data_IF_599372496591
#
_entry.id   IF_599372496591
#
_cell.length_a   1.000
_cell.length_b   1.000
_cell.length_c   1.000
_cell.angle_alpha   90.00
_cell.angle_beta   90.00
_cell.angle_gamma   90.00
#
_symmetry.space_group_name_H-M   'P 1'
#
loop_
_entity.id
_entity.type
_entity.pdbx_description
1 polymer ?
#
# COMPACT_ATOMS: atom_id res chain seq x y z
N UNK A 1 -9.06 -10.53 58.71
CA UNK A 1 -8.14 -9.38 58.96
C UNK A 1 -7.60 -9.13 57.95
N UNK A 2 -7.79 -7.59 57.20
CA UNK A 2 -6.77 -7.18 56.34
C UNK A 2 -5.76 -7.67 56.75
N UNK A 3 -5.05 -7.98 55.20
CA UNK A 3 -3.48 -7.69 54.48
C UNK A 3 -2.78 -6.79 54.75
N UNK A 4 -2.14 -5.83 55.25
CA UNK A 4 -1.73 -4.25 55.10
C UNK A 4 -0.54 -4.56 54.87
N UNK A 5 -0.68 -4.23 53.57
CA UNK A 5 1.42 -3.90 52.69
C UNK A 5 1.27 -2.65 52.76
N UNK A 6 2.80 -2.28 53.02
CA UNK A 6 3.64 -1.14 52.51
C UNK A 6 4.07 -1.13 51.06
N UNK A 7 3.53 -0.21 50.42
CA UNK A 7 4.41 -0.28 48.91
C UNK A 7 4.53 0.68 48.91
N UNK A 8 5.99 1.00 48.92
CA UNK A 8 6.72 2.92 49.37
C UNK A 8 5.94 3.05 50.39
N UNK A 9 5.29 4.97 50.46
CA UNK A 9 5.28 5.49 51.59
C UNK A 9 3.64 5.46 51.43
N UNK A 10 2.93 4.29 51.08
CA UNK A 10 1.55 4.02 51.20
C UNK A 10 0.94 2.97 51.77
N UNK A 11 0.41 2.69 52.47
CA UNK A 11 -0.31 1.78 53.28
C UNK A 11 -1.45 0.75 52.45
N UNK A 12 -1.45 0.16 52.07
CA UNK A 12 -2.87 -0.58 51.25
C UNK A 12 -3.07 -1.83 52.35
N UNK A 13 -3.93 -1.67 52.78
CA UNK A 13 -4.69 -2.63 53.70
C UNK A 13 -5.55 -3.25 52.39
N UNK A 14 -5.42 -4.69 52.28
CA UNK A 14 -6.60 -5.61 51.43
C UNK A 14 -7.39 -6.08 52.68
N UNK A 15 -8.26 -6.63 52.07
CA UNK A 15 -9.54 -7.78 52.98
C UNK A 15 -9.08 -9.14 52.51
N UNK A 16 -9.62 -10.23 52.98
CA UNK A 16 -9.47 -11.80 52.08
C UNK A 16 -10.62 -11.50 51.10
N UNK A 17 -11.79 -10.72 51.42
CA UNK A 17 -12.63 -11.08 50.27
C UNK A 17 -12.27 -10.28 49.07
N UNK A 18 -11.17 -9.43 48.75
CA UNK A 18 -10.45 -8.53 47.98
C UNK A 18 -9.68 -9.35 47.33
N UNK A 19 -9.04 -9.90 48.12
CA UNK A 19 -8.00 -10.90 47.47
C UNK A 19 -8.81 -12.05 47.04
N UNK A 20 -9.50 -12.64 47.16
CA UNK A 20 -10.38 -13.55 46.56
C UNK A 20 -10.89 -13.28 45.36
N UNK A 21 -11.53 -12.23 45.50
CA UNK A 21 -12.51 -11.31 44.30
C UNK A 21 -11.38 -11.15 42.62
N UNK A 22 -9.74 -10.63 43.74
CA UNK A 22 -8.61 -10.63 42.49
C UNK A 22 -8.34 -12.12 41.67
N UNK A 23 -7.99 -13.07 42.48
CA UNK A 23 -7.80 -14.14 41.98
C UNK A 23 -8.58 -15.12 41.51
N UNK A 24 -10.34 -14.55 41.77
CA UNK A 24 -11.21 -14.96 40.94
C UNK A 24 -11.18 -14.56 39.47
N UNK A 25 -10.84 -12.91 39.11
CA UNK A 25 -10.94 -12.40 37.92
C UNK A 25 -9.54 -12.88 37.47
N UNK A 26 -8.85 -12.88 38.10
CA UNK A 26 -7.37 -13.70 37.85
C UNK A 26 -7.55 -14.92 36.63
N UNK A 27 -8.29 -15.68 37.52
CA UNK A 27 -8.61 -16.65 37.06
C UNK A 27 -9.88 -17.20 36.13
N UNK A 28 -10.62 -16.16 36.08
CA UNK A 28 -11.88 -16.07 34.55
C UNK A 28 -11.30 -15.88 33.76
N UNK A 29 -9.80 -14.12 34.09
CA UNK A 29 -9.33 -13.58 32.66
C UNK A 29 -8.47 -14.98 32.13
N UNK A 30 -7.74 -15.54 32.74
CA UNK A 30 -6.97 -16.93 32.81
C UNK A 30 -7.79 -17.82 31.75
N UNK A 31 -8.95 -18.42 31.89
CA UNK A 31 -9.81 -18.96 31.63
C UNK A 31 -9.90 -19.00 29.93
N UNK A 32 -10.56 -17.30 30.33
CA UNK A 32 -10.97 -16.54 28.95
C UNK A 32 -9.64 -16.62 27.73
N UNK A 33 -8.69 -16.05 28.22
CA UNK A 33 -7.27 -16.13 27.35
C UNK A 33 -7.25 -17.68 26.92
N UNK A 34 -7.29 -18.87 28.16
CA UNK A 34 -7.18 -20.11 27.61
C UNK A 34 -8.32 -20.46 26.44
N UNK A 35 -9.61 -20.24 26.61
CA UNK A 35 -10.62 -20.76 25.58
C UNK A 35 -10.54 -19.77 24.36
N UNK A 36 -9.31 -19.00 24.54
CA UNK A 36 -9.80 -18.08 23.35
C UNK A 36 -8.35 -18.74 22.26
N UNK A 37 -7.54 -18.87 22.85
CA UNK A 37 -6.34 -20.53 22.16
C UNK A 37 -6.84 -21.34 22.19
N UNK A 38 -7.74 -21.93 22.84
CA UNK A 38 -8.40 -23.52 21.88
C UNK A 38 -9.28 -23.43 20.37
N UNK A 39 -10.33 -21.92 20.93
CA UNK A 39 -10.68 -21.48 19.66
C UNK A 39 -10.13 -21.08 18.39
N UNK A 40 -8.90 -20.41 18.50
CA UNK A 40 -7.65 -20.16 17.36
C UNK A 40 -7.53 -21.32 16.58
N UNK A 41 -6.80 -22.67 17.94
CA UNK A 41 -6.70 -23.96 17.50
C UNK A 41 -8.12 -24.95 17.12
N UNK A 42 -8.85 -24.68 17.28
CA UNK A 42 -10.37 -25.31 16.94
C UNK A 42 -10.20 -25.79 15.45
N UNK A 43 -10.07 -26.49 15.09
CA UNK A 43 -10.08 -26.93 13.30
C UNK A 43 -11.22 -26.21 13.10
N UNK A 44 -10.70 -25.00 11.30
CA UNK A 44 -12.00 -24.59 10.68
C UNK A 44 -13.26 -25.96 10.23
N UNK A 45 -14.50 -25.18 10.17
CA UNK A 45 -15.10 -26.25 9.90
C UNK A 45 -14.64 -26.63 8.61
N UNK A 46 -14.84 -27.77 7.75
CA UNK A 46 -14.32 -28.70 6.20
C UNK A 46 -14.84 -27.46 5.80
N UNK A 47 -13.84 -26.87 4.83
CA UNK A 47 -14.87 -26.44 3.43
C UNK A 47 -15.10 -27.56 2.69
N UNK A 48 -16.90 -27.66 2.49
CA UNK A 48 -17.25 -28.54 1.40
C UNK A 48 -16.48 -28.83 0.13
N UNK A 49 -15.60 -29.98 -0.04
CA UNK A 49 -15.32 -29.66 -1.53
C UNK A 49 -16.54 -29.16 -2.67
N UNK A 50 -15.51 -28.05 -3.25
CA UNK A 50 -16.67 -27.51 -4.56
C UNK A 50 -17.09 -29.39 -5.50
N UNK A 51 -18.15 -29.22 -5.73
CA UNK A 51 -18.99 -30.33 -6.45
C UNK A 51 -18.07 -30.51 -7.50
N UNK A 52 -17.68 -31.84 -7.27
CA UNK A 52 -16.93 -32.31 -8.29
C UNK A 52 -17.61 -32.95 -9.75
N UNK A 53 -17.62 -31.95 -10.51
CA UNK A 53 -18.00 -32.07 -12.05
C UNK A 53 -17.56 -33.31 -12.78
N UNK A 54 -18.04 -34.58 -12.74
CA UNK A 54 -17.15 -35.89 -13.61
C UNK A 54 -16.35 -35.34 -15.01
N UNK A 55 -15.65 -35.30 -14.35
CA UNK A 55 -14.43 -35.68 -16.03
C UNK A 55 -14.01 -37.50 -15.74
N UNK A 56 -14.60 -37.78 -17.07
CA UNK A 56 -14.23 -38.95 -17.23
C UNK A 56 -12.94 -39.05 -18.18
N UNK A 57 -11.63 -39.20 -17.70
CA UNK A 57 -10.96 -39.05 -18.86
C UNK A 57 -9.12 -38.77 -17.79
N UNK A 58 -8.86 -40.32 -17.92
CA UNK A 58 -7.54 -40.37 -17.13
C UNK A 58 -6.56 -40.05 -18.12
N UNK A 59 -5.50 -39.84 -17.66
CA UNK A 59 -3.72 -40.13 -17.69
C UNK A 59 -3.25 -39.08 -16.90
N UNK A 60 -2.10 -40.06 -15.55
CA UNK A 60 -1.40 -39.47 -14.93
C UNK A 60 -0.40 -38.52 -15.26
N UNK A 61 -0.53 -37.17 -14.34
CA UNK A 61 0.75 -36.51 -14.19
C UNK A 61 1.17 -36.70 -12.72
N UNK A 62 2.29 -36.99 -12.70
CA UNK A 62 3.32 -36.79 -11.18
C UNK A 62 3.35 -35.36 -10.73
N UNK A 63 3.15 -35.23 -9.71
CA UNK A 63 2.90 -33.88 -8.78
C UNK A 63 4.54 -33.85 -8.83
N UNK A 64 4.80 -32.66 -10.08
CA UNK A 64 6.05 -32.49 -9.77
C UNK A 64 5.92 -31.26 -8.96
N UNK A 65 7.33 -30.87 -8.23
CA UNK A 65 7.41 -30.16 -7.38
C UNK A 65 7.48 -28.69 -7.87
N UNK A 66 6.25 -27.57 -7.21
CA UNK A 66 6.64 -26.48 -7.77
C UNK A 66 8.12 -25.92 -7.80
N UNK A 67 8.43 -25.47 -9.57
CA UNK A 67 8.97 -24.56 -10.27
C UNK A 67 9.07 -23.15 -9.94
N UNK A 68 10.52 -22.70 -8.82
CA UNK A 68 10.35 -21.22 -8.06
C UNK A 68 10.62 -20.77 -9.76
N UNK A 69 9.81 -19.59 -9.48
CA UNK A 69 9.61 -18.23 -10.49
C UNK A 69 11.28 -18.00 -10.31
N UNK A 70 11.89 -17.84 -11.73
CA UNK A 70 13.03 -17.21 -11.95
C UNK A 70 12.88 -15.77 -12.11
N UNK A 71 14.11 -14.98 -11.14
CA UNK A 71 14.46 -13.56 -12.37
C UNK A 71 15.71 -14.02 -13.11
N UNK A 72 15.54 -13.95 -14.56
CA UNK A 72 16.78 -14.22 -15.75
C UNK A 72 16.83 -13.77 -17.11
N UNK A 73 17.84 -13.62 -17.54
CA UNK A 73 17.92 -13.52 -19.25
C UNK A 73 18.05 -14.24 -20.00
N UNK A 74 16.64 -15.26 -19.92
CA UNK A 74 15.83 -15.80 -21.20
C UNK A 74 15.32 -15.12 -22.26
N UNK A 75 15.44 -15.39 -23.50
CA UNK A 75 15.05 -15.11 -24.57
C UNK A 75 13.48 -14.18 -24.65
N UNK A 76 13.36 -13.27 -24.80
CA UNK A 76 12.20 -12.09 -24.50
C UNK A 76 11.45 -12.96 -26.15
N UNK A 77 11.17 -14.16 -25.69
CA UNK A 77 9.11 -14.91 -26.11
C UNK A 77 8.16 -13.89 -25.75
N UNK A 78 8.30 -12.33 -26.05
CA UNK A 78 7.30 -11.32 -25.30
C UNK A 78 7.90 -10.94 -24.08
N UNK A 79 7.72 -9.70 -23.86
CA UNK A 79 7.56 -9.20 -22.49
C UNK A 79 6.72 -9.73 -21.76
N UNK A 80 6.40 -8.57 -21.07
CA UNK A 80 5.27 -8.77 -19.29
C UNK A 80 3.87 -8.15 -20.51
N UNK A 81 4.06 -7.87 -21.79
CA UNK A 81 2.57 -7.70 -22.67
C UNK A 81 3.27 -8.86 -23.68
N UNK A 82 3.52 -9.41 -23.88
CA UNK A 82 3.59 -10.47 -25.18
C UNK A 82 4.18 -11.87 -25.17
N UNK A 83 4.40 -12.49 -23.92
CA UNK A 83 5.04 -13.47 -23.52
C UNK A 83 3.89 -14.67 -23.13
N UNK A 84 3.82 -15.87 -24.56
CA UNK A 84 3.11 -16.91 -24.63
C UNK A 84 2.71 -18.21 -24.20
N UNK A 85 3.69 -18.02 -22.92
CA UNK A 85 4.22 -19.24 -21.96
C UNK A 85 3.96 -18.78 -20.20
N UNK A 86 3.37 -20.34 -19.39
CA UNK A 86 3.22 -20.08 -17.93
C UNK A 86 4.24 -19.55 -17.47
N UNK A 87 5.07 -18.57 -17.00
CA UNK A 87 5.87 -18.96 -15.27
C UNK A 87 6.94 -17.65 -15.10
N UNK A 88 6.68 -16.29 -16.08
CA UNK A 88 8.27 -15.95 -15.49
C UNK A 88 7.53 -14.22 -15.84
N UNK A 89 8.26 -13.00 -14.50
CA UNK A 89 8.57 -11.97 -14.64
C UNK A 89 10.11 -11.22 -14.98
N UNK A 90 9.93 -10.85 -16.17
CA UNK A 90 10.89 -9.93 -16.54
C UNK A 90 12.19 -9.75 -15.02
N UNK A 91 13.50 -9.26 -15.59
CA UNK A 91 14.29 -8.84 -14.93
C UNK A 91 13.56 -6.98 -14.90
N UNK A 92 13.84 -6.22 -13.57
CA UNK A 92 13.42 -5.02 -13.94
C UNK A 92 14.67 -4.08 -14.62
N UNK A 93 14.23 -3.40 -15.58
CA UNK A 93 15.64 -2.54 -16.15
C UNK A 93 16.18 -1.87 -15.11
N UNK A 94 17.61 -1.85 -15.25
CA UNK A 94 18.22 -1.13 -14.28
C UNK A 94 18.17 0.36 -14.79
N UNK A 95 18.33 1.54 -13.46
CA UNK A 95 18.69 2.51 -14.03
C UNK A 95 19.97 2.86 -13.28
N UNK A 96 20.80 2.72 -14.15
CA UNK A 96 22.07 3.46 -13.78
C UNK A 96 22.80 4.26 -13.49
N UNK A 97 21.95 5.55 -13.71
CA UNK A 97 22.48 6.79 -13.58
C UNK A 97 21.35 7.58 -12.43
N UNK A 98 20.74 6.35 -11.58
CA UNK A 98 19.76 7.22 -10.79
C UNK A 98 20.09 8.30 -9.68
N UNK A 99 19.55 9.21 -9.99
CA UNK A 99 19.83 10.56 -9.06
C UNK A 99 18.75 10.93 -8.07
N UNK A 100 18.55 10.29 -6.77
CA UNK A 100 18.02 10.32 -5.70
C UNK A 100 17.29 12.14 -5.80
N UNK A 101 18.45 13.08 -5.90
CA UNK A 101 17.98 13.88 -5.40
C UNK A 101 17.33 14.81 -6.56
N UNK A 102 16.78 14.36 -7.81
CA UNK A 102 16.04 14.99 -8.66
C UNK A 102 15.15 13.82 -9.33
N UNK A 103 14.81 12.50 -8.64
CA UNK A 103 13.80 11.90 -8.66
C UNK A 103 12.21 12.03 -8.45
N UNK A 104 11.70 11.81 -9.58
CA UNK A 104 10.34 12.34 -9.72
C UNK A 104 9.44 11.02 -9.78
N UNK A 105 8.68 10.58 -9.47
CA UNK A 105 7.34 9.78 -9.55
C UNK A 105 6.57 9.51 -11.05
N UNK A 106 6.34 8.87 -11.38
CA UNK A 106 4.79 8.55 -12.40
C UNK A 106 4.10 9.89 -12.04
N UNK A 107 3.50 10.41 -12.86
CA UNK A 107 2.70 11.62 -12.50
C UNK A 107 0.99 10.81 -12.42
N UNK A 108 0.50 10.61 -11.27
CA UNK A 108 -0.70 10.00 -11.10
C UNK A 108 -1.92 10.85 -11.31
N UNK A 109 -1.74 12.26 -11.76
CA UNK A 109 -2.75 12.57 -11.97
C UNK A 109 -3.47 12.28 -14.04
N UNK A 110 -2.05 11.61 -14.22
CA UNK A 110 -2.41 11.10 -15.87
C UNK A 110 -2.25 9.48 -15.44
N UNK A 111 -1.28 9.15 -14.65
CA UNK A 111 -1.49 7.98 -15.13
C UNK A 111 -2.77 6.64 -14.53
N UNK A 112 -2.76 5.76 -14.41
CA UNK A 112 -3.76 4.77 -13.55
C UNK A 112 -5.02 4.85 -13.69
N UNK A 113 -5.25 6.48 -14.76
CA UNK A 113 -6.88 6.70 -14.82
C UNK A 113 -7.41 7.04 -13.62
N UNK A 114 -6.88 7.90 -12.40
CA UNK A 114 -6.94 7.86 -11.23
C UNK A 114 -8.47 8.99 -11.11
N UNK A 115 -8.15 10.20 -11.26
CA UNK A 115 -9.21 11.46 -11.57
C UNK A 115 -9.91 11.00 -12.52
N UNK A 116 -11.22 10.69 -12.67
CA UNK A 116 -12.49 10.76 -13.49
C UNK A 116 -13.84 11.07 -13.18
N UNK A 117 -14.33 11.51 -14.27
CA UNK A 117 -15.71 12.00 -14.40
C UNK A 117 -16.95 11.26 -15.08
N UNK A 118 -18.19 10.88 -15.00
CA UNK A 118 -18.19 11.42 -13.51
C UNK A 118 -17.90 9.73 -12.56
N UNK A 119 -17.60 10.45 -11.20
CA UNK A 119 -16.65 9.66 -10.30
C UNK A 119 -17.86 8.43 -9.09
N UNK A 120 -17.08 7.64 -10.10
CA UNK A 120 -17.86 6.03 -9.03
C UNK A 120 -16.80 5.12 -8.89
N UNK A 121 -17.40 4.03 -8.10
CA UNK A 121 -16.63 3.20 -7.53
C UNK A 121 -16.09 2.23 -8.39
N UNK A 122 -15.21 1.88 -8.88
CA UNK A 122 -15.06 0.80 -9.97
C UNK A 122 -13.44 -0.10 -9.43
N UNK A 123 -13.42 -1.23 -10.32
CA UNK A 123 -11.75 -1.75 -9.40
C UNK A 123 -10.67 -1.08 -10.03
N UNK A 124 -10.68 -0.83 -11.22
CA UNK A 124 -10.00 0.83 -11.92
C UNK A 124 -8.27 -0.12 -12.06
N UNK A 125 -8.09 -1.52 -12.00
CA UNK A 125 -6.63 -2.24 -12.34
C UNK A 125 -6.50 -2.03 -13.54
N UNK A 126 -5.17 -2.65 -13.38
CA UNK A 126 -4.84 -2.71 -14.95
C UNK A 126 -3.16 -3.05 -14.36
N UNK A 127 -2.73 -3.88 -15.50
CA UNK A 127 -1.35 -4.57 -15.54
C UNK A 127 -0.47 -4.08 -14.67
N UNK A 128 0.46 -4.19 -13.41
CA UNK A 128 1.43 -3.25 -12.74
C UNK A 128 2.94 -3.94 -13.98
N UNK A 129 3.62 -3.28 -14.39
CA UNK A 129 4.97 -3.29 -15.12
C UNK A 129 6.28 -3.49 -13.79
N UNK A 130 7.08 -4.28 -14.50
CA UNK A 130 7.96 -5.01 -13.23
C UNK A 130 8.87 -3.09 -12.63
N UNK A 131 9.47 -2.85 -14.17
CA UNK A 131 9.96 -1.47 -13.07
C UNK A 131 9.05 -0.40 -12.38
N UNK A 132 7.66 -0.54 -12.34
CA UNK A 132 6.79 0.24 -11.69
C UNK A 132 6.69 -0.25 -10.14
N UNK A 133 7.23 -1.46 -10.07
CA UNK A 133 6.85 -2.45 -8.60
C UNK A 133 7.21 -1.23 -7.53
N UNK A 134 8.06 -1.20 -7.31
CA UNK A 134 8.76 0.14 -6.74
C UNK A 134 9.39 1.23 -7.31
N UNK A 135 8.15 2.46 -7.07
CA UNK A 135 8.98 3.55 -7.21
C UNK A 135 9.41 4.29 -6.01
N UNK A 136 10.92 4.98 -6.81
CA UNK A 136 11.38 6.11 -5.50
C UNK A 136 12.07 6.69 -5.75
N UNK A 137 11.78 8.05 -5.20
CA UNK A 137 11.78 9.54 -5.44
C UNK A 137 12.58 10.23 -4.27
N UNK A 138 12.59 11.39 -4.02
CA UNK A 138 13.95 12.69 -3.38
C UNK A 138 13.18 12.45 -2.23
N UNK A 139 11.79 11.51 -2.05
CA UNK A 139 11.66 11.80 -0.54
C UNK A 139 11.80 10.49 0.06
N UNK A 140 12.29 9.58 -0.71
CA UNK A 140 13.22 8.08 0.27
C UNK A 140 13.62 8.78 1.58
N UNK A 141 14.53 9.44 1.42
CA UNK A 141 15.15 9.61 3.09
C UNK A 141 13.89 9.92 4.38
N UNK A 142 13.21 11.17 3.72
CA UNK A 142 11.99 11.59 4.56
C UNK A 142 10.80 10.38 4.84
N UNK A 143 10.43 9.47 3.90
CA UNK A 143 9.65 8.48 4.09
C UNK A 143 10.62 7.04 5.26
N UNK A 144 11.49 7.04 5.14
CA UNK A 144 12.42 6.09 5.97
C UNK A 144 12.21 6.40 7.10
N UNK A 145 12.67 7.96 7.47
CA UNK A 145 13.10 8.53 9.00
C UNK A 145 11.21 8.53 9.41
N UNK A 146 10.63 9.05 8.87
CA UNK A 146 9.03 9.23 9.27
C UNK A 146 8.37 7.78 9.63
N UNK A 147 8.99 7.15 8.85
CA UNK A 147 8.43 5.28 9.28
C UNK A 147 9.39 5.49 10.79
N UNK A 148 10.68 5.33 10.83
CA UNK A 148 11.19 5.12 11.92
C UNK A 148 10.73 5.86 12.94
N UNK A 149 10.14 6.87 12.78
CA UNK A 149 9.81 7.66 13.73
C UNK A 149 8.60 7.14 14.38
N UNK A 150 7.56 7.11 13.43
CA UNK A 150 6.25 6.25 13.74
C UNK A 150 6.62 5.12 14.97
N UNK A 151 6.92 4.24 13.92
CA UNK A 151 7.63 2.89 14.79
C UNK A 151 8.14 3.21 15.93
N UNK A 152 8.73 4.17 16.34
CA UNK A 152 9.78 4.58 17.47
C UNK A 152 8.62 4.88 18.53
N UNK A 153 7.83 5.47 17.92
CA UNK A 153 6.88 6.61 18.90
C UNK A 153 5.54 5.55 18.95
N UNK A 154 5.18 5.18 18.57
CA UNK A 154 3.72 4.07 18.45
C UNK A 154 4.25 2.88 19.17
N UNK A 155 5.43 2.27 18.70
CA UNK A 155 6.13 1.35 19.69
C UNK A 155 6.31 1.49 20.73
N UNK A 156 5.87 2.46 21.60
CA UNK A 156 6.61 2.76 23.25
C UNK A 156 4.91 2.20 23.75
N UNK A 157 4.11 2.86 23.37
CA UNK A 157 2.74 2.19 23.85
C UNK A 157 3.30 1.02 24.00
N UNK A 158 2.73 -0.34 24.69
CA UNK A 158 2.54 -1.48 25.05
C UNK A 158 2.08 -2.28 23.90
N UNK A 159 2.32 -1.81 22.47
CA UNK A 159 1.54 -2.53 21.71
C UNK A 159 2.23 -2.15 20.26
N UNK A 160 3.50 -2.54 20.39
CA UNK A 160 4.66 -3.29 19.58
C UNK A 160 3.75 -2.99 17.96
N UNK A 161 2.68 -4.03 17.99
CA UNK A 161 1.50 -4.52 17.14
C UNK A 161 0.69 -3.19 16.73
N UNK A 162 0.95 -2.12 17.00
CA UNK A 162 -0.09 -0.85 16.12
C UNK A 162 0.50 -0.78 14.58
N UNK A 163 1.64 -0.67 14.40
CA UNK A 163 1.98 -0.12 13.15
C UNK A 163 2.65 -1.23 12.20
N UNK A 164 3.53 -2.49 12.68
CA UNK A 164 3.87 -3.46 12.05
C UNK A 164 3.43 -4.77 12.90
N UNK A 165 2.77 -5.52 12.20
CA UNK A 165 2.40 -7.07 12.82
C UNK A 165 2.28 -8.02 12.03
N UNK A 166 2.09 -9.53 11.96
CA UNK A 166 2.30 -10.34 11.50
C UNK A 166 1.44 -11.83 11.93
N UNK A 167 0.51 -12.50 11.42
CA UNK A 167 -0.21 -13.24 12.02
C UNK A 167 1.05 -14.68 12.00
N UNK A 168 1.44 -15.34 12.60
CA UNK A 168 1.99 -16.59 12.24
C UNK A 168 2.14 -17.51 10.57
N UNK A 169 0.58 -17.63 10.56
CA UNK A 169 0.41 -18.46 8.98
C UNK A 169 1.18 -17.53 8.06
N UNK A 170 1.44 -16.23 7.94
CA UNK A 170 2.28 -15.19 6.95
C UNK A 170 3.67 -15.78 6.94
N UNK A 171 4.17 -15.91 7.92
CA UNK A 171 5.68 -15.60 8.19
C UNK A 171 6.47 -16.53 7.53
N UNK A 172 6.25 -16.98 6.36
CA UNK A 172 7.14 -17.93 5.52
C UNK A 172 6.82 -16.86 3.90
N UNK A 173 5.40 -16.25 4.20
CA UNK A 173 5.31 -15.30 2.95
C UNK A 173 5.83 -13.92 3.41
N UNK A 174 6.45 -13.58 4.45
CA UNK A 174 7.23 -12.59 5.07
C UNK A 174 8.59 -12.89 4.76
N UNK A 175 9.25 -13.75 4.96
CA UNK A 175 10.36 -14.15 3.72
C UNK A 175 10.58 -13.74 2.71
N UNK A 176 9.37 -14.04 1.87
CA UNK A 176 9.77 -14.72 0.17
C UNK A 176 9.32 -13.34 0.18
N UNK A 177 8.85 -12.51 0.76
CA UNK A 177 8.34 -11.29 0.44
C UNK A 177 10.03 -10.51 0.60
N UNK A 178 10.28 -10.17 1.98
CA UNK A 178 12.05 -10.16 1.69
C UNK A 178 12.89 -10.92 0.61
N UNK A 179 13.01 -11.76 0.36
CA UNK A 179 14.03 -12.22 -0.38
C UNK A 179 13.80 -11.26 -2.10
N UNK A 180 12.11 -11.49 -2.50
CA UNK A 180 11.86 -11.09 -3.78
C UNK A 180 12.18 -9.32 -3.60
N UNK A 181 12.45 -8.73 -2.48
CA UNK A 181 12.56 -7.16 -2.64
C UNK A 181 14.15 -7.25 -2.72
N UNK A 182 14.60 -7.86 -1.87
CA UNK A 182 16.54 -8.24 -1.94
C UNK A 182 16.78 -8.31 -3.19
N UNK A 183 16.12 -9.44 -4.20
CA UNK A 183 16.99 -9.55 -5.14
C UNK A 183 16.26 -8.39 -6.28
N UNK A 184 14.95 -7.71 -6.33
CA UNK A 184 14.27 -6.44 -7.00
C UNK A 184 15.39 -5.46 -6.92
N UNK A 185 15.85 -4.77 -5.45
CA UNK A 185 16.23 -3.75 -5.42
C UNK A 185 17.74 -3.28 -6.21
N UNK A 186 18.47 -4.37 -5.83
CA UNK A 186 19.76 -3.85 -6.75
C UNK A 186 19.73 -3.81 -8.27
N UNK A 187 18.96 -4.48 -8.56
CA UNK A 187 18.64 -4.71 -9.87
C UNK A 187 18.14 -3.69 -10.58
N UNK A 188 17.04 -3.01 -10.01
CA UNK A 188 16.34 -1.93 -10.71
C UNK A 188 17.57 -0.39 -9.91
N UNK A 189 17.37 -0.18 -8.78
CA UNK A 189 18.65 0.53 -8.57
C UNK A 189 20.11 0.52 -7.94
N UNK A 190 20.53 0.01 -8.95
CA UNK A 190 22.19 -0.20 -8.09
C UNK A 190 22.61 1.13 -8.18
N UNK A 191 22.40 2.32 -8.20
CA UNK A 191 22.80 3.23 -7.54
C UNK A 191 22.35 3.64 -6.27
N UNK A 192 21.42 3.17 -5.36
CA UNK A 192 21.07 3.14 -4.23
C UNK A 192 21.26 1.63 -3.51
N UNK A 193 21.18 0.70 -3.95
CA UNK A 193 21.75 -0.78 -3.04
C UNK A 193 22.66 -1.23 -3.68
N UNK A 194 23.42 -2.41 -3.15
CA UNK A 194 24.10 -3.29 -3.20
C UNK A 194 23.29 -4.69 -3.13
N UNK A 195 23.50 -5.43 -3.59
CA UNK A 195 22.84 -7.20 -3.39
C UNK A 195 24.57 -7.70 -2.44
N UNK A 196 24.14 -8.23 -1.47
CA UNK A 196 25.54 -9.14 -0.43
C UNK A 196 25.08 -10.42 -0.83
N UNK A 197 26.11 -11.35 -2.00
CA UNK A 197 26.31 -12.24 -2.39
C UNK A 197 26.22 -13.79 -1.27
N UNK A 198 25.17 -14.21 -1.56
CA UNK A 198 25.55 -15.51 -0.95
C UNK A 198 27.07 -16.62 -0.69
N UNK A 199 26.91 -16.88 0.37
CA UNK A 199 28.18 -17.79 0.31
C UNK A 199 27.53 -19.58 -0.41
N UNK A 200 26.62 -20.11 -0.18
CA UNK A 200 26.20 -20.89 -0.63
C UNK A 200 25.26 -20.45 -2.62
N UNK A 201 25.86 -21.31 -3.76
CA UNK A 201 25.26 -20.82 -4.75
C UNK A 201 23.70 -20.66 -4.86
N UNK A 202 23.09 -19.59 -5.13
CA UNK A 202 21.48 -19.67 -5.20
C UNK A 202 20.54 -18.36 -5.66
N UNK A 203 19.77 -18.54 -6.26
CA UNK A 203 18.88 -17.55 -6.73
C UNK A 203 18.90 -16.03 -6.11
N UNK A 204 19.38 -16.26 -4.70
CA UNK A 204 18.64 -14.67 -3.58
C UNK A 204 20.05 -14.45 -2.99
N UNK A 205 20.38 -13.09 -2.94
CA UNK A 205 21.34 -12.52 -2.21
C UNK A 205 21.41 -13.14 -0.71
N UNK A 206 22.24 -13.15 0.08
CA UNK A 206 22.25 -13.05 1.23
C UNK A 206 22.08 -11.92 2.28
N UNK A 207 21.83 -11.26 1.20
CA UNK A 207 21.67 -10.04 2.22
C UNK A 207 21.67 -8.63 1.20
N UNK A 208 21.71 -7.52 1.59
CA UNK A 208 21.44 -6.17 0.70
C UNK A 208 21.55 -4.82 1.93
N UNK A 209 22.53 -4.17 1.05
CA UNK A 209 23.02 -2.65 1.89
C UNK A 209 22.61 -2.10 0.65
N UNK A 210 21.62 -0.84 1.75
CA UNK A 210 21.58 0.64 1.59
C UNK A 210 22.28 1.74 1.67
N UNK A 211 23.03 2.15 0.48
CA UNK A 211 23.67 2.96 0.16
C UNK A 211 23.64 4.71 0.87
N UNK A 212 21.75 4.87 1.18
CA UNK A 212 21.49 5.92 1.10
C UNK A 212 21.16 6.13 3.20
N UNK A 213 21.24 5.49 3.76
CA UNK A 213 20.94 4.86 4.79
C UNK A 213 22.13 4.54 5.68
N UNK A 214 22.95 3.69 5.28
CA UNK A 214 23.88 3.05 5.42
C UNK A 214 24.05 1.73 6.24
N UNK A 215 22.54 1.39 6.41
CA UNK A 215 21.87 -0.15 7.00
C UNK A 215 22.59 -1.42 6.16
N UNK A 216 23.09 -2.17 6.75
CA UNK A 216 23.21 -3.61 5.82
C UNK A 216 22.80 -4.66 7.06
N UNK A 217 21.58 -5.65 6.01
CA UNK A 217 20.93 -6.55 6.27
C UNK A 217 21.53 -7.78 5.66
N UNK A 218 21.65 -8.75 6.17
CA UNK A 218 22.67 -10.20 6.34
C UNK A 218 22.15 -11.09 6.93
N UNK A 219 22.05 -12.68 5.99
CA UNK A 219 21.22 -14.04 6.71
C UNK A 219 19.62 -13.46 6.68
N UNK A 220 19.65 -12.74 5.59
CA UNK A 220 17.75 -12.54 5.31
C UNK A 220 16.75 -13.62 5.39
N UNK A 221 17.56 -14.93 4.94
CA UNK A 221 16.55 -16.08 4.68
C UNK A 221 16.22 -16.74 5.78
N UNK A 222 16.89 -16.15 7.13
CA UNK A 222 16.67 -16.50 8.83
C UNK A 222 15.36 -15.53 8.95
N UNK A 223 15.31 -14.46 8.74
CA UNK A 223 14.10 -13.56 8.75
C UNK A 223 12.83 -14.27 9.12
N UNK A 224 11.46 -14.23 9.92
CA UNK A 224 10.21 -14.70 9.12
C UNK A 224 9.52 -13.13 9.87
N UNK A 225 8.36 -13.74 9.62
CA UNK A 225 7.35 -12.68 10.57
C UNK A 225 7.73 -11.11 10.61
N UNK A 226 7.69 -10.72 11.62
CA UNK A 226 7.53 -9.54 11.88
C UNK A 226 8.97 -8.87 11.94
N UNK A 227 10.32 -9.56 11.93
CA UNK A 227 11.54 -9.30 11.43
C UNK A 227 11.98 -9.18 10.28
N UNK A 228 10.81 -10.09 9.55
CA UNK A 228 11.14 -10.02 7.88
C UNK A 228 10.40 -8.29 7.34
N UNK A 229 9.10 -8.03 7.96
CA UNK A 229 8.35 -6.96 7.44
C UNK A 229 9.39 -5.84 7.78
N UNK A 230 10.11 -5.42 8.92
CA UNK A 230 10.85 -4.63 9.92
C UNK A 230 12.16 -4.60 8.59
N UNK A 231 12.46 -5.27 8.48
CA UNK A 231 13.60 -4.74 6.87
C UNK A 231 12.84 -4.42 6.18
N UNK A 232 11.76 -5.35 5.26
CA UNK A 232 11.26 -4.63 4.15
C UNK A 232 10.41 -3.07 4.71
N UNK A 233 10.58 -2.60 5.51
CA UNK A 233 10.05 -1.36 6.11
C UNK A 233 10.84 -0.37 5.75
N UNK A 234 12.55 -0.93 6.37
CA UNK A 234 13.56 0.05 5.91
C UNK A 234 14.07 0.17 4.39
N UNK A 235 13.18 -0.44 3.41
CA UNK A 235 14.16 0.04 1.72
C UNK A 235 12.91 0.49 0.96
N UNK A 236 11.62 0.48 1.27
CA UNK A 236 10.36 0.61 0.52
C UNK A 236 9.73 2.44 0.76
N UNK A 237 9.05 2.91 -0.24
CA UNK A 237 8.36 4.35 0.54
C UNK A 237 7.12 3.73 0.79
N UNK A 238 6.87 2.45 0.36
CA UNK A 238 5.11 2.14 1.33
C UNK A 238 5.45 2.19 2.94
N UNK A 239 4.19 2.66 3.01
CA UNK A 239 3.98 2.41 4.94
C UNK A 239 3.84 1.18 5.13
N UNK A 240 4.67 0.14 5.72
CA UNK A 240 4.63 -0.84 6.51
C UNK A 240 3.33 -1.12 7.23
N UNK A 241 2.62 -2.04 7.64
CA UNK A 241 1.20 -2.86 7.00
C UNK A 241 0.35 -2.03 7.67
N UNK A 242 0.25 -0.73 6.95
CA UNK A 242 -1.17 0.23 6.70
C UNK A 242 -2.00 0.57 8.33
N UNK A 243 -0.95 1.72 8.57
CA UNK A 243 -2.31 2.64 8.83
C UNK A 243 -2.29 3.83 7.85
N UNK A 244 -3.50 3.96 6.92
CA UNK A 244 -3.62 4.56 5.77
C UNK A 244 -4.02 5.63 6.25
N UNK A 245 -4.05 6.39 7.17
CA UNK A 245 -4.71 7.80 8.18
C UNK A 245 -5.92 7.32 8.40
N UNK A 246 -6.49 6.17 8.40
CA UNK A 246 -8.32 6.12 8.33
C UNK A 246 -8.97 4.78 9.25
N UNK A 247 -7.60 4.02 9.66
CA UNK A 247 -7.90 2.43 10.27
C UNK A 247 -6.52 2.23 11.06
N UNK A 248 -6.49 1.33 11.91
CA UNK A 248 -5.23 0.63 12.48
C UNK A 248 -5.30 -0.71 12.00
N UNK A 249 -4.21 -1.38 12.13
CA UNK A 249 -3.37 -2.52 11.36
C UNK A 249 -4.10 -3.46 12.50
N UNK A 250 -3.99 -3.04 13.95
CA UNK A 250 -4.14 -4.22 14.77
C UNK A 250 -6.18 -4.16 15.23
N UNK A 251 -7.18 -3.40 14.50
CA UNK A 251 -8.31 -3.76 13.97
C UNK A 251 -8.77 -4.18 12.55
N UNK A 252 -7.52 -4.48 12.14
CA UNK A 252 -7.91 -5.11 10.64
C UNK A 252 -7.27 -6.35 9.99
N UNK A 253 -6.28 -6.53 11.15
CA UNK A 253 -5.78 -8.07 10.76
C UNK A 253 -6.55 -9.48 11.22
N UNK A 254 -6.49 -10.37 10.32
CA UNK A 254 -7.22 -11.72 10.21
C UNK A 254 -8.08 -11.08 9.97
N UNK A 255 -9.24 -10.07 9.45
CA UNK A 255 -10.55 -10.03 8.49
C UNK A 255 -10.46 -10.00 7.33
N UNK A 256 -11.22 -11.06 7.01
CA UNK A 256 -10.92 -11.15 5.38
C UNK A 256 -11.86 -10.14 4.67
N UNK A 257 -11.55 -9.79 3.45
CA UNK A 257 -12.02 -8.74 2.08
C UNK A 257 -13.20 -7.91 2.51
N UNK A 258 -14.03 -8.77 2.47
CA UNK A 258 -15.81 -8.58 3.01
C UNK A 258 -15.59 -7.43 3.98
N UNK A 259 -15.40 -8.27 5.29
CA UNK A 259 -15.18 -6.87 6.63
C UNK A 259 -14.32 -5.89 6.24
N UNK A 260 -13.52 -5.83 5.87
CA UNK A 260 -12.36 -4.51 5.48
C UNK A 260 -12.90 -3.98 4.68
N UNK A 261 -13.90 -4.21 4.02
CA UNK A 261 -14.66 -2.80 2.93
C UNK A 261 -15.75 -2.36 2.83
N UNK A 262 -16.64 -3.59 4.30
CA UNK A 262 -17.88 -3.23 4.37
C UNK A 262 -18.20 -1.74 4.32
N UNK A 263 -17.22 -0.65 4.34
CA UNK A 263 -17.93 0.62 5.32
C UNK A 263 -18.29 1.42 3.61
N UNK A 264 -17.23 0.78 2.87
CA UNK A 264 -16.80 1.19 1.74
C UNK A 264 -18.63 1.20 0.42
N UNK A 265 -19.01 2.40 0.27
CA UNK A 265 -19.98 2.75 -0.82
C UNK A 265 -19.57 1.99 -2.32
N UNK A 266 -21.16 1.27 -2.24
CA UNK A 266 -20.86 0.78 -3.88
C UNK A 266 -19.93 -0.47 -3.62
N UNK A 267 -19.17 -1.07 -2.50
CA UNK A 267 -18.31 -1.93 -2.82
C UNK A 267 -18.90 -3.68 -2.85
N UNK A 268 -19.93 -3.98 -1.99
CA UNK A 268 -20.60 -5.50 -2.20
C UNK A 268 -20.84 -5.66 -3.43
N UNK A 269 -21.04 -4.61 -4.63
CA UNK A 269 -21.55 -4.78 -6.16
C UNK A 269 -20.57 -5.57 -6.87
N UNK A 270 -19.02 -5.26 -6.42
CA UNK A 270 -17.83 -5.79 -7.27
C UNK A 270 -17.26 -6.68 -6.42
N UNK A 271 -17.65 -6.99 -4.40
CA UNK A 271 -16.88 -7.57 -3.76
C UNK A 271 -16.55 -9.45 -4.28
N UNK A 272 -17.53 -9.87 -4.87
CA UNK A 272 -17.37 -11.36 -6.03
C UNK A 272 -16.66 -11.15 -7.13
N UNK A 273 -16.44 -9.94 -7.70
CA UNK A 273 -15.53 -10.30 -8.98
C UNK A 273 -14.06 -9.97 -8.15
N UNK A 274 -14.21 -8.95 -7.47
CA UNK A 274 -12.67 -8.93 -6.24
C UNK A 274 -11.75 -9.89 -5.78
N UNK A 275 -12.85 -10.95 -4.91
CA UNK A 275 -12.57 -12.10 -4.48
C UNK A 275 -11.96 -13.07 -5.50
N UNK A 276 -12.59 -13.02 -6.50
CA UNK A 276 -11.92 -14.31 -7.56
C UNK A 276 -11.12 -13.76 -8.11
N UNK A 277 -10.72 -12.12 -8.39
CA UNK A 277 -9.31 -11.75 -8.97
C UNK A 277 -8.13 -12.07 -7.55
N UNK A 278 -8.43 -12.11 -6.79
CA UNK A 278 -7.44 -11.84 -5.59
C UNK A 278 -7.16 -13.69 -5.24
N UNK A 279 -8.15 -14.25 -6.11
CA UNK A 279 -7.56 -15.90 -6.10
C UNK A 279 -7.23 -16.44 -7.23
N UNK A 280 -7.81 -15.78 -8.26
CA UNK A 280 -7.48 -16.40 -10.15
C UNK A 280 -5.78 -15.54 -10.39
N UNK A 281 -4.98 -14.64 -10.09
CA UNK A 281 -4.10 -13.99 -10.54
C UNK A 281 -3.12 -14.78 -10.07
N UNK A 282 -1.99 -14.64 -11.26
CA UNK A 282 -1.14 -15.31 -11.36
C UNK A 282 0.75 -14.47 -10.68
N UNK A 283 1.49 -15.19 -10.34
CA UNK A 283 2.54 -14.61 -9.92
C UNK A 283 3.39 -13.73 -10.99
N UNK A 284 3.54 -14.19 -12.09
CA UNK A 284 3.78 -13.69 -13.36
C UNK A 284 2.72 -12.68 -13.94
N UNK A 285 1.51 -12.33 -13.25
CA UNK A 285 0.61 -11.07 -13.76
C UNK A 285 0.10 -10.68 -12.63
N UNK A 286 1.06 -9.66 -12.03
CA UNK A 286 0.79 -8.23 -10.93
C UNK A 286 -0.08 -7.51 -11.48
N UNK A 287 -0.85 -6.68 -10.91
CA UNK A 287 -1.63 -5.68 -11.37
C UNK A 287 -1.24 -4.57 -10.34
N UNK A 288 -1.42 -3.20 -10.68
CA UNK A 288 -1.45 -2.27 -9.87
C UNK A 288 -3.24 -1.02 -10.06
N UNK A 289 -3.09 -0.70 -9.16
CA UNK A 289 -4.60 0.68 -9.45
C UNK A 289 -4.18 1.60 -8.38
N UNK A 290 -5.08 2.90 -8.45
CA UNK A 290 -4.99 3.93 -7.91
C UNK A 290 -6.29 4.24 -7.07
N UNK A 291 -6.12 4.66 -5.76
CA UNK A 291 -6.90 5.41 -5.22
C UNK A 291 -6.90 7.32 -4.92
N UNK A 292 -7.21 8.09 -4.80
CA UNK A 292 -7.17 9.24 -4.47
C UNK A 292 -8.08 9.58 -2.82
N UNK A 293 -7.48 10.63 -2.43
CA UNK A 293 -8.16 11.24 -1.28
C UNK A 293 -7.47 12.69 -0.99
N UNK A 294 -8.22 13.82 -0.30
CA UNK A 294 -7.33 15.12 0.07
C UNK A 294 -7.04 15.12 1.40
N UNK A 295 -5.88 15.54 1.54
CA UNK A 295 -4.80 15.27 2.77
C UNK A 295 -4.49 16.55 3.33
N UNK A 296 -4.63 16.88 4.87
CA UNK A 296 -4.57 18.45 5.37
C UNK A 296 -2.92 18.03 5.86
N UNK A 297 -2.73 17.19 5.98
CA UNK A 297 -1.07 16.60 6.24
C UNK A 297 0.03 15.67 5.60
N UNK A 298 1.19 15.80 6.57
CA UNK A 298 1.96 14.77 5.41
C UNK A 298 2.30 13.16 6.61
N UNK A 299 1.04 13.59 7.75
CA UNK A 299 1.65 12.53 9.00
C UNK A 299 1.15 11.25 8.68
N UNK A 300 1.80 9.78 8.56
CA UNK A 300 1.70 8.64 8.08
C UNK A 300 0.89 7.81 9.05
N UNK A 301 1.04 8.08 10.35
CA UNK A 301 0.66 7.55 11.18
C UNK A 301 -1.08 7.45 11.37
N UNK A 302 -1.68 8.94 11.52
CA UNK A 302 -3.29 8.76 11.93
C UNK A 302 -4.04 10.05 10.79
N UNK A 303 -3.21 11.04 10.79
CA UNK A 303 -3.56 12.34 9.74
C UNK A 303 -3.44 12.33 8.05
N UNK A 304 -2.76 11.50 7.47
CA UNK A 304 -2.64 11.42 6.18
C UNK A 304 -3.99 11.29 5.08
N UNK A 305 -5.13 11.57 5.72
CA UNK A 305 -6.48 11.81 5.32
C UNK A 305 -7.24 12.79 6.01
N UNK A 306 -7.85 13.89 5.09
CA UNK A 306 -8.95 14.78 5.72
C UNK A 306 -9.66 14.20 6.57
N UNK A 307 -9.72 13.80 7.92
CA UNK A 307 -10.89 12.69 9.27
C UNK A 307 -11.24 13.94 10.03
N UNK A 308 -11.22 15.32 10.31
CA UNK A 308 -11.64 16.40 10.91
C UNK A 308 -11.73 17.57 9.84
N UNK A 309 -12.74 18.11 10.64
CA UNK A 309 -12.73 19.55 9.66
C UNK A 309 -11.03 20.43 10.12
N UNK A 310 -10.92 20.77 8.36
CA UNK A 310 -9.84 21.44 7.86
C UNK A 310 -9.45 22.82 8.87
N UNK A 311 -8.11 22.57 9.10
CA UNK A 311 -8.02 24.18 10.04
C UNK A 311 -8.13 25.00 9.62
N UNK A 312 -9.15 26.23 10.05
CA UNK A 312 -9.38 27.58 9.87
C UNK A 312 -8.46 28.04 9.11
N UNK A 313 -7.28 28.36 9.73
CA UNK A 313 -5.53 28.93 9.17
C UNK A 313 -5.36 28.38 7.83
N UNK A 314 -5.64 27.06 7.84
CA UNK A 314 -5.28 25.80 6.43
C UNK A 314 -5.95 26.99 5.09
N UNK A 315 -4.49 27.31 4.50
CA UNK A 315 -5.17 27.85 3.03
C UNK A 315 -5.50 26.95 1.83
N UNK A 316 -6.22 26.64 1.30
CA UNK A 316 -6.31 25.09 0.30
C UNK A 316 -5.34 25.10 -0.33
N UNK A 317 -4.57 26.07 -1.16
CA UNK A 317 -2.93 25.99 -1.95
C UNK A 317 -2.59 24.63 -1.37
N UNK A 318 -2.31 24.62 0.01
CA UNK A 318 -1.33 23.75 1.06
C UNK A 318 -1.94 22.41 1.35
N UNK A 319 -3.33 22.16 1.12
CA UNK A 319 -3.83 21.27 0.83
C UNK A 319 -3.26 20.30 -0.05
N UNK A 320 -2.92 18.73 0.20
CA UNK A 320 -2.89 17.78 -0.92
C UNK A 320 -4.07 17.05 -1.44
N UNK A 321 -3.81 16.61 -2.82
CA UNK A 321 -3.99 15.85 -3.53
C UNK A 321 -3.11 14.72 -3.16
N UNK A 322 -3.69 13.63 -2.69
CA UNK A 322 -2.99 12.20 -2.21
C UNK A 322 -3.42 11.29 -3.26
N UNK A 323 -2.60 10.77 -4.16
CA UNK A 323 -2.88 9.23 -4.67
C UNK A 323 -1.90 7.94 -3.77
N UNK A 324 -3.09 6.95 -3.73
CA UNK A 324 -2.41 5.49 -2.79
C UNK A 324 -2.36 4.59 -4.61
N UNK A 325 -0.75 4.62 -4.51
CA UNK A 325 -0.49 3.73 -5.05
C UNK A 325 -0.54 2.45 -4.99
N UNK A 326 -1.28 1.42 -5.47
CA UNK A 326 -1.41 0.31 -4.51
C UNK A 326 -1.05 -1.20 -5.89
N UNK A 327 -0.35 -1.81 -5.30
CA UNK A 327 0.41 -2.45 -6.37
C UNK A 327 -0.22 -4.40 -5.79
N UNK A 328 -0.34 -5.13 -6.24
CA UNK A 328 -0.81 -6.59 -6.36
C UNK A 328 -0.35 -7.51 -6.70
N UNK A 329 0.56 -8.31 -5.67
CA UNK A 329 1.72 -9.19 -6.35
C UNK A 329 1.65 -10.81 -5.88
N UNK A 330 1.29 -11.79 -6.32
CA UNK A 330 1.17 -12.99 -5.51
C UNK A 330 2.91 -13.53 -5.66
N UNK A 331 3.09 -13.77 -4.42
CA UNK A 331 4.33 -14.87 -4.51
C UNK A 331 4.26 -16.22 -5.04
N UNK A 332 5.85 -16.78 -5.76
CA UNK A 332 5.37 -17.97 -6.12
C UNK A 332 5.65 -19.38 -5.77
N UNK A 333 6.08 -18.84 -4.01
CA UNK A 333 6.27 -20.24 -3.37
C UNK A 333 5.40 -20.01 -2.24
N UNK A 334 4.95 -19.17 -1.58
CA UNK A 334 3.85 -19.53 -0.60
C UNK A 334 2.54 -19.11 -0.80
N UNK A 335 2.36 -18.44 -2.46
CA UNK A 335 1.10 -18.02 -2.60
C UNK A 335 0.48 -16.92 -2.15
N UNK A 336 0.95 -16.05 -0.88
CA UNK A 336 0.67 -14.86 -0.53
C UNK A 336 0.40 -13.72 -1.66
N UNK A 337 -0.65 -12.56 -0.95
CA UNK A 337 -0.23 -11.64 -1.91
C UNK A 337 -0.12 -10.30 -1.06
N UNK A 338 1.36 -9.94 -2.17
CA UNK A 338 1.90 -8.83 -1.44
C UNK A 338 1.16 -7.59 -1.87
N UNK A 339 0.69 -6.71 -0.98
CA UNK A 339 -0.08 -5.52 -1.49
C UNK A 339 0.57 -4.15 -0.75
N UNK A 340 0.91 -3.76 -1.74
CA UNK A 340 2.04 -2.45 -1.23
C UNK A 340 0.87 -1.54 -1.63
N UNK A 341 1.01 -0.02 -0.35
CA UNK A 341 0.58 1.05 -1.08
C UNK A 341 1.43 1.79 -0.71
N UNK A 342 1.83 2.45 -1.59
CA UNK A 342 2.63 3.96 -1.68
C UNK A 342 1.77 5.55 -1.83
N UNK A 343 1.69 6.04 -1.04
CA UNK A 343 0.97 7.25 -0.44
C UNK A 343 1.97 8.32 -1.32
N UNK A 344 0.83 9.29 -2.50
CA UNK A 344 2.28 9.90 -3.03
C UNK A 344 1.29 11.16 -3.24
N UNK A 345 2.15 12.58 -2.94
CA UNK A 345 1.08 13.74 -2.22
C UNK A 345 1.78 14.70 -3.45
N UNK A 346 0.88 15.02 -3.68
CA UNK A 346 1.06 16.26 -4.77
C UNK A 346 0.15 17.58 -4.00
N UNK A 347 0.91 19.01 -3.61
CA UNK A 347 0.08 20.41 -3.13
C UNK A 347 -0.67 20.98 -3.93
N UNK A 348 -1.83 21.36 -3.81
CA UNK A 348 -3.21 21.24 -4.85
C UNK A 348 -2.84 23.27 -5.79
N UNK A 349 -1.89 23.61 -4.84
CA UNK A 349 -1.08 24.70 -5.81
C UNK A 349 -0.35 23.93 -7.00
N UNK A 350 0.36 22.72 -6.86
CA UNK A 350 0.94 22.58 -8.28
C UNK A 350 0.21 21.59 -9.17
N UNK A 351 -1.06 21.75 -8.87
CA UNK A 351 -1.75 21.51 -10.45
C UNK A 351 -2.57 23.43 -10.77
N UNK A 352 -2.14 24.31 -10.50
CA UNK A 352 -2.43 25.43 -11.11
C UNK A 352 -1.99 25.68 -12.52
N UNK A 353 -1.36 25.07 -12.81
CA UNK A 353 -0.82 25.06 -14.53
C UNK A 353 -0.80 23.57 -15.10
N UNK A 354 -1.71 22.28 -14.73
CA UNK A 354 -2.32 21.10 -14.63
C UNK A 354 -3.57 21.64 -15.69
N UNK A 355 -3.36 21.49 -17.05
CA UNK A 355 -4.55 22.12 -18.20
C UNK A 355 -5.85 21.10 -17.33
N UNK A 356 -7.11 21.69 -17.14
CA UNK A 356 -8.17 21.29 -16.74
C UNK A 356 -8.32 20.35 -15.13
N UNK A 357 -7.51 20.21 -14.81
CA UNK A 357 -7.27 19.31 -13.53
C UNK A 357 -7.95 19.84 -11.92
N UNK A 358 -8.01 21.51 -12.26
CA UNK A 358 -8.39 22.09 -10.95
C UNK A 358 -10.12 22.15 -11.63
N UNK A 359 -10.42 22.17 -12.60
CA UNK A 359 -12.10 21.81 -13.01
C UNK A 359 -12.74 21.11 -12.93
N UNK A 360 -11.76 20.02 -13.39
CA UNK A 360 -12.17 18.36 -13.18
C UNK A 360 -12.51 18.19 -11.42
N UNK A 361 -11.24 18.77 -10.63
CA UNK A 361 -11.87 18.45 -9.07
C UNK A 361 -12.92 18.90 -9.02
N UNK A 362 -12.98 20.19 -9.30
CA UNK A 362 -14.26 21.00 -8.66
C UNK A 362 -15.74 20.56 -9.32
N UNK A 363 -15.48 19.93 -10.20
CA UNK A 363 -16.62 18.95 -10.63
C UNK A 363 -17.14 17.19 -10.09
N UNK A 364 -15.53 17.13 -10.21
CA UNK A 364 -16.10 15.92 -9.06
C UNK A 364 -16.75 15.95 -7.71
N UNK A 365 -16.07 16.59 -7.08
CA UNK A 365 -16.51 17.60 -5.80
C UNK A 365 -18.16 17.91 -5.65
N UNK A 366 -18.08 18.35 -6.74
CA UNK A 366 -19.98 18.94 -6.75
C UNK A 366 -20.47 17.80 -7.67
N UNK A 367 -20.49 17.03 -8.60
CA UNK A 367 -21.75 16.33 -9.24
C UNK A 367 -21.18 14.56 -9.23
N UNK A 368 -20.72 14.43 -8.08
CA UNK A 368 -20.59 13.02 -7.73
C UNK A 368 -21.71 12.49 -6.93
N UNK A 369 -21.79 11.26 -7.13
CA UNK A 369 -22.87 10.08 -5.50
C UNK A 369 -22.05 10.75 -4.57
N UNK A 370 -23.28 11.42 -3.92
CA UNK A 370 -23.06 12.12 -2.38
C UNK A 370 -22.57 10.91 -1.65
N UNK A 371 -23.56 9.49 -2.08
CA UNK A 371 -22.58 8.74 -0.38
C UNK A 371 -21.32 8.51 -0.96
N UNK A 372 -20.79 8.25 -1.95
CA UNK A 372 -19.18 7.86 -2.24
C UNK A 372 -18.30 9.71 -1.73
N UNK A 373 -19.07 11.02 -1.84
CA UNK A 373 -18.53 11.79 -1.31
C UNK A 373 -18.51 12.07 0.31
N UNK A 374 -19.80 12.28 0.79
CA UNK A 374 -19.74 11.47 2.53
C UNK A 374 -19.14 10.52 2.92
N UNK A 375 -18.43 9.65 2.24
CA UNK A 375 -17.32 8.56 2.58
C UNK A 375 -15.65 8.87 2.83
N UNK A 376 -16.11 10.48 1.51
CA UNK A 376 -14.59 10.73 1.06
C UNK A 376 -14.30 11.97 2.12
N UNK A 377 -15.45 12.17 3.05
CA UNK A 377 -15.37 13.36 4.15
C UNK A 377 -15.40 14.46 3.67
N UNK A 378 -16.04 14.75 2.32
CA UNK A 378 -15.45 15.96 1.30
C UNK A 378 -16.39 17.37 2.14
N UNK A 379 -17.45 17.12 2.48
CA UNK A 379 -17.83 17.86 3.79
C UNK A 379 -17.21 19.33 4.57
N UNK A 380 -16.11 18.63 4.95
CA UNK A 380 -14.75 18.98 5.92
C UNK A 380 -13.78 19.99 5.33
N UNK A 381 -13.83 19.89 4.03
CA UNK A 381 -13.15 21.13 3.35
C UNK A 381 -13.68 21.48 1.91
N UNK A 382 -14.57 20.96 1.15
CA UNK A 382 -15.34 21.27 0.07
C UNK A 382 -15.56 23.13 0.24
N UNK A 383 -16.07 24.15 1.26
CA UNK A 383 -16.19 24.84 1.50
C UNK A 383 -14.56 25.80 1.18
N UNK A 384 -13.87 25.40 1.96
CA UNK A 384 -12.62 25.83 0.68
C UNK A 384 -12.14 25.65 -0.14
N UNK A 385 -11.84 24.51 -1.02
CA UNK A 385 -11.18 23.92 -1.79
C UNK A 385 -11.79 23.79 -3.09
N UNK A 386 -13.18 24.07 -3.01
CA UNK A 386 -14.18 24.39 -4.33
C UNK A 386 -13.73 25.81 -4.69
N UNK A 387 -13.83 26.73 -4.18
CA UNK A 387 -13.91 28.10 -4.88
C UNK A 387 -12.20 28.57 -4.91
N UNK A 388 -11.27 27.62 -4.66
CA UNK A 388 -10.19 27.51 -4.95
C UNK A 388 -9.56 27.38 -6.22
N UNK A 389 -10.22 26.33 -6.31
CA UNK A 389 -10.26 24.90 -7.76
C UNK A 389 -10.61 26.45 -8.62
N UNK A 390 -11.73 26.92 -8.38
CA UNK A 390 -12.62 27.49 -9.91
C UNK A 390 -11.71 29.00 -9.92
N UNK A 391 -10.81 29.34 -8.77
CA UNK A 391 -9.80 30.02 -8.97
C UNK A 391 -8.65 30.14 -9.64
N UNK A 392 -8.23 29.12 -9.25
CA UNK A 392 -6.65 28.38 -10.49
C UNK A 392 -8.03 28.09 -11.80
N UNK A 393 -8.90 27.62 -12.26
CA UNK A 393 -9.16 27.71 -13.56
C UNK A 393 -9.74 28.40 -14.31
N UNK A 394 -10.21 29.81 -13.41
CA UNK A 394 -9.89 31.12 -14.34
C UNK A 394 -8.43 31.64 -14.49
N UNK A 395 -7.73 31.02 -13.53
CA UNK A 395 -5.89 31.77 -14.15
C UNK A 395 -5.41 30.84 -15.31
N UNK A 396 -6.76 29.89 -15.34
CA UNK A 396 -5.69 29.32 -16.35
C UNK A 396 -6.47 29.63 -17.58
N UNK A 397 -7.89 30.43 -17.69
CA UNK A 397 -8.24 30.72 -18.58
C UNK A 397 -7.44 32.47 -19.02
N UNK A 398 -7.01 32.62 -18.20
CA UNK A 398 -6.54 34.20 -17.79
C UNK A 398 -5.17 34.00 -18.67
N UNK A 399 -4.42 32.92 -18.60
CA UNK A 399 -3.25 32.67 -18.98
C UNK A 399 -3.20 32.22 -20.50
N UNK A 400 -4.45 31.81 -20.94
CA UNK A 400 -4.91 30.63 -22.25
C UNK A 400 -3.85 29.66 -22.17
N UNK A 401 -3.65 29.10 -21.06
CA UNK A 401 -3.84 27.31 -20.63
C UNK A 401 -4.87 26.67 -21.12
N UNK A 402 -6.10 27.04 -21.32
CA UNK A 402 -6.99 26.65 -21.46
C UNK A 402 -7.76 27.49 -22.13
N UNK A 403 -9.15 26.89 -23.05
CA UNK A 403 -10.41 27.79 -23.08
C UNK A 403 -11.53 27.56 -22.16
N UNK A 404 -12.72 28.47 -22.28
CA UNK A 404 -13.49 28.34 -21.35
C UNK A 404 -14.53 27.36 -21.77
N UNK A 405 -14.80 26.43 -23.02
CA UNK A 405 -15.33 25.76 -23.80
C UNK A 405 -14.82 24.27 -23.30
N UNK A 406 -13.43 24.26 -22.94
CA UNK A 406 -12.75 23.06 -22.69
C UNK A 406 -13.78 22.83 -21.49
N UNK A 407 -13.57 23.43 -20.56
CA UNK A 407 -14.54 22.70 -19.39
C UNK A 407 -15.76 21.91 -19.71
N UNK A 408 -16.65 22.23 -20.82
CA UNK A 408 -17.58 21.21 -21.10
C UNK A 408 -17.10 19.91 -21.39
N UNK A 409 -15.71 19.60 -22.05
CA UNK A 409 -15.24 18.55 -22.37
C UNK A 409 -14.11 17.86 -20.71
N UNK A 410 -14.09 18.46 -19.92
CA UNK A 410 -13.10 18.17 -18.82
C UNK A 410 -12.73 16.87 -18.59
N UNK A 411 -13.79 15.73 -18.79
CA UNK A 411 -13.32 14.19 -18.57
C UNK A 411 -12.06 13.69 -19.30
N UNK A 412 -11.91 14.96 -20.96
CA UNK A 412 -11.02 14.47 -21.72
C UNK A 412 -9.62 15.25 -21.37
N UNK A 413 -9.49 15.74 -20.37
CA UNK A 413 -8.38 16.48 -19.48
C UNK A 413 -6.94 15.74 -19.94
N UNK A 414 -6.96 14.61 -19.94
CA UNK A 414 -5.55 14.07 -20.40
C UNK A 414 -5.21 14.07 -22.23
N UNK A 415 -5.96 14.25 -22.81
CA UNK A 415 -5.63 14.27 -24.09
C UNK A 415 -5.88 16.00 -24.26
N UNK A 416 -5.67 16.88 -23.17
CA UNK A 416 -5.68 18.16 -23.98
C UNK A 416 -4.06 18.69 -24.23
N UNK A 417 -4.10 19.44 -25.44
CA UNK A 417 -2.51 19.29 -26.10
C UNK A 417 -1.78 20.06 -25.01
N UNK A 418 -2.01 21.08 -24.35
CA UNK A 418 -1.22 21.41 -23.41
C UNK A 418 -0.86 20.25 -22.03
N UNK A 419 -1.54 19.17 -21.77
CA UNK A 419 -1.22 17.98 -20.85
C UNK A 419 0.20 17.21 -20.47
N UNK A 420 0.76 17.89 -21.72
CA UNK A 420 2.11 17.31 -22.19
C UNK A 420 2.06 15.50 -22.14
N UNK A 421 3.32 15.44 -23.11
CA UNK A 421 3.63 13.66 -22.96
C UNK A 421 4.03 13.48 -22.10
N UNK A 422 4.38 13.73 -21.25
CA UNK A 422 5.58 13.58 -19.89
C UNK A 422 4.95 12.47 -19.49
N UNK A 423 3.52 12.34 -19.16
CA UNK A 423 3.45 10.89 -18.79
C UNK A 423 2.78 9.84 -19.47
N UNK A 424 2.79 9.87 -20.38
CA UNK A 424 2.64 8.88 -21.96
C UNK A 424 3.53 7.84 -21.75
N UNK A 425 4.64 7.81 -21.32
CA UNK A 425 6.19 6.74 -21.17
C UNK A 425 6.22 6.34 -19.48
N UNK A 426 6.77 5.38 -19.52
CA UNK A 426 7.19 4.52 -18.60
C UNK A 426 8.70 5.06 -18.37
N UNK A 427 8.77 6.83 -18.66
CA UNK A 427 10.12 7.94 -18.66
C UNK A 427 10.27 8.24 -17.73
N UNK A 428 9.30 8.29 -16.64
CA UNK A 428 9.32 9.18 -15.54
C UNK A 428 10.85 8.71 -14.70
N UNK A 429 11.08 7.68 -14.75
CA UNK A 429 12.71 7.22 -14.50
C UNK A 429 13.84 7.69 -15.53
N UNK A 430 13.40 8.08 -16.87
CA UNK A 430 14.78 8.03 -17.46
C UNK A 430 14.68 9.60 -17.58
N UNK A 431 16.19 10.16 -17.00
CA UNK A 431 16.56 11.49 -17.00
C UNK A 431 16.92 12.06 -18.83
N UNK A 432 16.05 13.05 -19.22
CA UNK A 432 16.06 13.74 -20.10
C UNK A 432 17.29 14.39 -20.09
N UNK A 433 18.45 14.52 -21.00
CA UNK A 433 19.84 15.15 -21.43
C UNK A 433 19.80 14.63 -23.03
N UNK A 434 19.71 15.88 -23.50
CA UNK A 434 19.90 15.82 -25.56
C UNK A 434 21.00 14.99 -26.09
#
# INVERSE_FOLDING_TARGET
MPYTFQVGNVLVSVDWDDLLSLLIVALFVRAFLYLRRTRVQAPASPILPATSISQSGSAGLAEKEPKTLRYGSGKAEGGAWDATGPGYLPDPDPLLEFDLKTATLRDYVYVNKVLRYPYFQTMAHQPLHINDWIEIDKEYQWYLDEKARVIREQGKNLLQRVVVDSLPENDAACTELLETLVDYLPKRYPTLFDAIPSKTPGPVPDGIHNKVTGETFTNISNLKGIDALMVVTSFTNSPVPRSTGSYLLSEKIGQPIHQLHAQIPHFNKMLTSVERTMVRFAPDRPFERCSWWIADDRELFWHNIISNDVREDMHPKDLFLRFDHQTFRKLPKTKGIMFGVHPVLKRMQDLADNPLVPALLAKIHTDSDETLMKYKSVAKYQHKLIPYLQELTEQQIAKGLIKREDIDAVVNFRDHPNAGETWRGSAALSTHKA
#
